data_IF_213564730438
#
_entry.id   IF_213564730438
#
_cell.length_a   1.000
_cell.length_b   1.000
_cell.length_c   1.000
_cell.angle_alpha   90.00
_cell.angle_beta   90.00
_cell.angle_gamma   90.00
#
_symmetry.space_group_name_H-M   'P 1'
#
loop_
_entity.id
_entity.type
_entity.pdbx_description
1 polymer ?
#
# COMPACT_ATOMS: atom_id res chain seq x y z
N UNK A 1 -23.33 -20.85 -11.39
CA UNK A 1 -21.94 -20.46 -11.94
C UNK A 1 -21.62 -20.35 -10.49
N UNK A 2 -19.66 -20.64 -11.25
CA UNK A 2 -19.05 -20.91 -9.72
C UNK A 2 -18.39 -19.76 -9.48
N UNK A 3 -18.04 -19.67 -7.90
CA UNK A 3 -17.38 -18.59 -7.68
C UNK A 3 -15.52 -18.78 -7.78
N UNK A 4 -15.09 -20.40 -8.21
CA UNK A 4 -13.72 -20.41 -8.75
C UNK A 4 -13.02 -19.07 -9.08
N UNK A 5 -13.34 -18.49 -9.87
CA UNK A 5 -12.16 -17.16 -10.49
C UNK A 5 -12.01 -16.39 -9.49
N UNK A 6 -13.51 -15.79 -8.67
CA UNK A 6 -13.04 -14.79 -7.79
C UNK A 6 -12.14 -15.30 -6.84
N UNK A 7 -12.42 -16.68 -6.19
CA UNK A 7 -11.61 -17.65 -5.44
C UNK A 7 -9.88 -17.66 -5.31
N UNK A 8 -9.78 -17.67 -6.61
CA UNK A 8 -8.35 -17.35 -7.09
C UNK A 8 -8.08 -16.39 -7.33
N UNK A 9 -8.44 -15.52 -7.55
CA UNK A 9 -7.78 -13.96 -7.48
C UNK A 9 -7.95 -13.39 -6.42
N UNK A 10 -8.65 -13.64 -5.33
CA UNK A 10 -8.86 -13.27 -3.55
C UNK A 10 -7.65 -13.99 -3.20
N UNK A 11 -7.29 -15.07 -3.64
CA UNK A 11 -5.52 -16.19 -2.77
C UNK A 11 -4.64 -15.31 -3.44
N UNK A 12 -4.58 -14.66 -5.07
CA UNK A 12 -3.47 -14.19 -5.25
C UNK A 12 -3.21 -12.97 -4.53
N UNK A 13 -4.41 -12.76 -4.28
CA UNK A 13 -4.47 -10.96 -3.65
C UNK A 13 -3.83 -11.64 -2.09
N UNK A 14 -4.14 -12.07 -2.01
CA UNK A 14 -3.77 -12.84 -0.20
C UNK A 14 -2.00 -12.73 -0.20
N UNK A 15 -1.45 -13.65 -1.35
CA UNK A 15 -0.30 -13.44 -1.21
C UNK A 15 0.64 -12.40 -1.83
N UNK A 16 -0.12 -11.57 -2.26
CA UNK A 16 0.79 -10.59 -2.78
C UNK A 16 0.82 -9.33 -2.12
N UNK A 17 -0.35 -9.42 -1.28
CA UNK A 17 -0.15 -8.32 -0.07
C UNK A 17 0.73 -8.99 1.23
N UNK A 18 0.36 -10.25 1.61
CA UNK A 18 1.65 -10.56 2.16
C UNK A 18 2.83 -10.53 1.96
N UNK A 19 3.54 -10.58 1.10
CA UNK A 19 4.74 -10.11 0.22
C UNK A 19 5.08 -8.87 0.29
N UNK A 20 4.24 -7.85 0.51
CA UNK A 20 4.43 -6.38 0.39
C UNK A 20 4.23 -5.70 1.85
N UNK A 21 3.72 -6.76 2.58
CA UNK A 21 3.55 -6.52 3.98
C UNK A 21 5.18 -6.53 4.56
N UNK A 22 5.49 -7.75 4.17
CA UNK A 22 7.17 -7.81 4.34
C UNK A 22 8.07 -7.15 4.23
N UNK A 23 8.15 -6.60 3.07
CA UNK A 23 8.45 -5.70 2.02
C UNK A 23 8.41 -4.21 3.10
N UNK A 24 7.47 -3.74 3.41
CA UNK A 24 6.70 -2.84 4.05
C UNK A 24 7.28 -2.87 5.80
N UNK A 25 7.52 -4.04 6.43
CA UNK A 25 8.36 -4.07 7.26
C UNK A 25 9.59 -4.01 7.18
N UNK A 26 10.49 -4.68 5.85
CA UNK A 26 11.85 -4.73 6.13
C UNK A 26 12.17 -3.04 5.65
N UNK A 27 11.06 -2.53 4.94
CA UNK A 27 11.32 -1.01 4.71
C UNK A 27 11.53 -0.15 6.43
N UNK A 28 10.64 -0.46 7.35
CA UNK A 28 10.92 0.02 8.60
C UNK A 28 11.84 0.10 9.03
N UNK A 29 12.73 -1.12 8.89
CA UNK A 29 13.97 -1.39 9.77
C UNK A 29 15.25 -0.69 8.79
N UNK A 30 15.07 -0.72 7.33
CA UNK A 30 15.76 0.12 6.91
C UNK A 30 16.13 2.05 7.30
N UNK A 31 14.51 1.91 7.07
CA UNK A 31 14.22 3.63 7.75
C UNK A 31 14.79 4.39 9.32
N UNK A 32 14.71 3.03 10.25
CA UNK A 32 15.20 3.05 11.42
C UNK A 32 16.67 3.14 11.48
N UNK A 33 17.62 2.53 10.74
CA UNK A 33 18.67 2.15 9.84
C UNK A 33 19.42 3.43 9.67
N UNK A 34 18.62 3.89 9.00
CA UNK A 34 19.18 5.17 7.73
C UNK A 34 19.98 4.30 6.27
N UNK A 35 19.58 3.36 6.14
CA UNK A 35 20.28 2.62 5.02
C UNK A 35 19.33 2.83 3.41
N UNK A 36 19.85 4.39 3.49
CA UNK A 36 19.07 4.44 2.15
C UNK A 36 19.05 4.01 0.64
N UNK A 37 20.15 3.67 0.35
CA UNK A 37 20.61 2.29 -0.81
C UNK A 37 19.32 0.92 -0.67
N UNK A 38 19.37 0.34 0.69
CA UNK A 38 18.56 -0.62 1.02
C UNK A 38 17.09 0.03 0.54
N UNK A 39 16.93 0.89 1.28
CA UNK A 39 15.42 1.74 1.04
C UNK A 39 14.79 1.86 -0.17
N UNK A 40 15.81 2.30 -1.23
CA UNK A 40 15.58 2.33 -2.42
C UNK A 40 15.39 1.56 -3.36
N UNK A 41 16.07 -0.13 -2.81
CA UNK A 41 15.71 -1.01 -3.47
C UNK A 41 14.48 -1.99 -3.41
N UNK A 42 14.11 -1.77 -1.97
CA UNK A 42 12.49 -1.97 -1.56
C UNK A 42 11.43 -1.51 -2.02
N UNK A 43 11.74 0.13 -2.31
CA UNK A 43 10.70 0.77 -3.36
C UNK A 43 10.34 0.47 -5.01
N UNK A 44 11.89 0.30 -5.29
CA UNK A 44 11.70 -0.59 -6.19
C UNK A 44 10.78 -2.12 -6.37
N UNK A 45 11.43 -2.72 -5.66
CA UNK A 45 10.16 -3.71 -5.36
C UNK A 45 8.89 -4.01 -5.35
N UNK A 46 8.52 -2.71 -3.93
CA UNK A 46 7.24 -2.45 -3.84
C UNK A 46 6.40 -2.18 -4.88
N UNK A 47 6.82 -1.33 -5.78
CA UNK A 47 6.16 -1.15 -7.08
C UNK A 47 5.71 -2.01 -7.94
N UNK A 48 6.55 -3.29 -8.15
CA UNK A 48 6.39 -4.21 -8.91
C UNK A 48 5.17 -5.02 -8.46
N UNK A 49 5.20 -5.03 -7.00
CA UNK A 49 3.81 -5.82 -6.40
C UNK A 49 2.79 -4.54 -5.92
N UNK A 50 2.40 -3.57 -6.50
CA UNK A 50 1.61 -2.73 -6.75
C UNK A 50 0.93 -2.58 -7.74
N UNK A 51 2.07 -3.22 -8.99
CA UNK A 51 1.52 -3.35 -10.34
C UNK A 51 0.52 -4.76 -10.27
N UNK A 52 1.11 -5.28 -9.70
CA UNK A 52 0.40 -7.06 -9.64
C UNK A 52 -0.61 -7.32 -8.86
N UNK A 53 -0.94 -6.09 -8.07
CA UNK A 53 -2.23 -6.10 -7.01
C UNK A 53 -2.77 -5.30 -7.87
N UNK A 54 -2.80 -4.27 -8.73
CA UNK A 54 -3.64 -3.72 -9.48
C UNK A 54 -4.27 -4.76 -10.68
N UNK A 55 -3.36 -5.14 -11.26
CA UNK A 55 -3.64 -5.96 -12.41
C UNK A 55 -5.04 -7.42 -12.01
N UNK A 56 -4.33 -7.43 -10.64
CA UNK A 56 -4.84 -8.81 -9.97
C UNK A 56 -6.43 -8.40 -9.31
N UNK A 57 -6.31 -7.11 -8.71
CA UNK A 57 -7.53 -6.33 -8.39
C UNK A 57 -8.61 -6.23 -9.47
N UNK A 58 -8.36 -5.89 -11.13
CA UNK A 58 -9.18 -5.47 -11.90
C UNK A 58 -9.64 -6.80 -12.52
N UNK A 59 -8.91 -7.38 -12.22
CA UNK A 59 -9.80 -8.94 -12.80
C UNK A 59 -10.20 -9.71 -11.88
N UNK A 60 -10.30 -9.81 -10.73
CA UNK A 60 -11.50 -9.69 -9.68
C UNK A 60 -12.33 -8.95 -9.71
N UNK A 61 -12.65 -7.74 -10.38
CA UNK A 61 -13.89 -7.29 -10.34
C UNK A 61 -14.37 -7.49 -11.57
N UNK A 62 -13.39 -8.09 -12.57
CA UNK A 62 -14.32 -8.65 -13.88
C UNK A 62 -14.97 -9.43 -13.64
N UNK A 63 -13.90 -10.98 -12.62
CA UNK A 63 -14.83 -12.26 -12.39
C UNK A 63 -15.97 -11.88 -11.32
N UNK A 64 -15.90 -10.56 -10.32
CA UNK A 64 -16.91 -10.45 -9.73
C UNK A 64 -18.24 -9.97 -10.46
N UNK A 65 -18.05 -9.21 -10.97
CA UNK A 65 -19.28 -8.24 -12.11
C UNK A 65 -19.29 -9.50 -12.83
N UNK A 66 -19.10 -10.48 -13.55
CA UNK A 66 -19.72 -11.79 -14.41
C UNK A 66 -20.34 -12.37 -13.40
N UNK A 67 -19.82 -12.72 -12.18
CA UNK A 67 -20.28 -13.86 -11.41
C UNK A 67 -22.01 -13.42 -10.60
N UNK A 68 -21.86 -11.89 -10.14
CA UNK A 68 -22.89 -11.12 -9.93
C UNK A 68 -24.22 -10.68 -10.85
N UNK A 69 -23.75 -10.22 -11.67
CA UNK A 69 -24.57 -10.32 -13.48
C UNK A 69 -24.49 -8.97 -12.81
N UNK A 70 -24.27 -7.75 -11.88
CA UNK A 70 -24.11 -6.44 -12.71
C UNK A 70 -22.67 -5.74 -11.91
N UNK A 71 -22.36 -4.10 -12.17
CA UNK A 71 -20.91 -3.83 -11.99
C UNK A 71 -21.29 -2.81 -11.06
N UNK A 72 -22.46 -2.91 -9.86
CA UNK A 72 -22.38 -1.46 -9.02
C UNK A 72 -22.51 -3.03 -7.90
N UNK A 73 -21.41 -2.02 -7.06
CA UNK A 73 -21.57 -2.82 -5.28
C UNK A 73 -20.47 -4.38 -5.90
N UNK A 74 -19.74 -4.25 -6.47
CA UNK A 74 -18.93 -5.62 -6.72
C UNK A 74 -17.92 -6.01 -5.58
N UNK A 75 -18.68 -6.56 -4.10
CA UNK A 75 -18.10 -6.36 -3.11
C UNK A 75 -17.83 -8.09 -2.62
N UNK A 76 -16.70 -8.37 -2.22
CA UNK A 76 -16.64 -10.04 -1.90
C UNK A 76 -17.83 -10.10 -0.82
N UNK A 77 -18.79 -9.39 -0.09
CA UNK A 77 -19.78 -9.50 0.86
C UNK A 77 -20.73 -10.18 0.03
N UNK A 78 -20.89 -9.56 -1.20
CA UNK A 78 -22.01 -9.79 -2.04
C UNK A 78 -21.91 -10.95 -2.66
N UNK A 79 -20.53 -11.49 -2.97
CA UNK A 79 -19.90 -12.87 -3.61
C UNK A 79 -20.67 -13.86 -2.24
N UNK A 80 -19.97 -13.54 -1.02
CA UNK A 80 -20.24 -14.52 -0.42
C UNK A 80 -21.87 -14.75 0.22
N UNK A 81 -22.75 -13.70 -0.09
CA UNK A 81 -24.32 -13.97 -0.02
C UNK A 81 -24.77 -14.39 -1.28
N UNK A 82 -24.06 -14.95 -2.38
CA UNK A 82 -24.64 -15.49 -3.88
C UNK A 82 -24.27 -16.95 -3.55
N UNK A 83 -23.20 -17.56 -2.77
CA UNK A 83 -22.67 -18.08 -2.88
C UNK A 83 -23.17 -20.01 -1.07
N UNK A 84 -22.85 -21.07 -1.31
CA UNK A 84 -23.09 -21.82 -0.50
C UNK A 84 -22.21 -22.96 -0.39
N UNK A 85 -22.18 -23.60 0.65
CA UNK A 85 -21.26 -24.88 0.53
C UNK A 85 -19.87 -24.62 0.87
N UNK A 86 -18.89 -25.14 0.14
CA UNK A 86 -17.12 -25.08 0.66
C UNK A 86 -16.64 -23.82 -0.25
N UNK A 87 -17.21 -23.21 -1.30
CA UNK A 87 -17.06 -21.99 -1.97
C UNK A 87 -17.62 -20.62 -0.72
N UNK A 88 -18.59 -21.04 -0.24
CA UNK A 88 -18.42 -19.65 0.70
C UNK A 88 -17.68 -19.57 1.91
N UNK A 89 -17.64 -21.05 2.99
CA UNK A 89 -16.54 -20.86 3.11
C UNK A 89 -14.78 -20.49 2.77
N UNK A 90 -14.73 -20.98 1.73
CA UNK A 90 -13.19 -20.56 1.42
C UNK A 90 -13.62 -19.12 1.22
N UNK A 91 -14.52 -18.25 0.32
CA UNK A 91 -14.40 -16.71 0.25
C UNK A 91 -14.54 -15.98 1.83
N UNK A 92 -14.96 -16.82 2.54
CA UNK A 92 -15.36 -16.07 4.23
C UNK A 92 -13.38 -16.12 4.69
N UNK A 93 -13.10 -17.34 4.64
CA UNK A 93 -12.16 -17.43 5.02
C UNK A 93 -10.93 -16.49 4.13
N UNK A 94 -11.02 -16.38 2.93
CA UNK A 94 -9.82 -15.11 2.55
C UNK A 94 -10.41 -14.10 2.48
N UNK A 95 -11.57 -13.62 3.11
CA UNK A 95 -11.92 -12.27 3.18
C UNK A 95 -11.45 -12.17 4.64
N UNK A 96 -11.59 -12.67 5.76
CA UNK A 96 -11.10 -12.60 6.72
C UNK A 96 -9.58 -12.48 7.00
N UNK A 97 -8.75 -13.35 5.71
CA UNK A 97 -7.15 -13.29 5.98
C UNK A 97 -6.37 -12.11 5.14
N UNK A 98 -7.22 -11.57 4.27
CA UNK A 98 -7.02 -10.40 3.70
C UNK A 98 -6.99 -9.19 4.22
N UNK A 99 -8.26 -9.51 5.09
CA UNK A 99 -8.46 -8.35 5.87
C UNK A 99 -7.59 -8.01 7.03
N UNK A 100 -7.19 -9.36 7.70
CA UNK A 100 -6.07 -9.22 8.68
C UNK A 100 -4.86 -8.62 7.94
N UNK A 101 -4.24 -9.21 6.86
CA UNK A 101 -3.01 -8.59 5.91
C UNK A 101 -3.37 -6.98 5.85
N UNK A 102 -4.29 -6.34 5.32
CA UNK A 102 -4.60 -5.00 4.93
C UNK A 102 -4.49 -4.07 6.31
N UNK A 103 -5.36 -4.83 7.07
CA UNK A 103 -5.44 -4.17 8.11
C UNK A 103 -3.62 -4.30 9.34
N UNK A 104 -2.43 -4.84 9.35
CA UNK A 104 -1.48 -5.13 9.34
C UNK A 104 -0.75 -4.27 8.39
N UNK A 105 -0.55 -4.00 7.60
CA UNK A 105 -0.52 -3.46 6.27
C UNK A 105 -0.18 -2.01 6.18
N UNK A 106 -1.81 -2.13 6.56
CA UNK A 106 -2.30 -0.26 7.03
C UNK A 106 -1.12 0.33 8.32
N UNK A 107 -1.43 -0.33 9.68
CA UNK A 107 -0.44 0.12 10.71
C UNK A 107 1.31 0.28 10.25
N UNK A 108 1.83 -0.53 9.58
CA UNK A 108 3.03 -0.88 9.20
C UNK A 108 3.17 0.79 8.46
N UNK A 109 2.88 0.79 7.46
CA UNK A 109 3.03 2.12 6.67
C UNK A 109 2.47 3.34 6.92
N UNK A 110 1.60 3.34 8.10
CA UNK A 110 1.40 4.74 8.92
C UNK A 110 2.51 4.98 9.70
N UNK A 111 2.90 3.78 10.57
CA UNK A 111 4.80 4.09 11.17
C UNK A 111 5.84 3.88 10.07
N UNK A 112 5.90 3.99 8.99
CA UNK A 112 7.00 3.79 8.21
C UNK A 112 6.70 5.37 7.58
N UNK A 113 5.72 6.34 7.41
CA UNK A 113 5.15 7.33 6.59
C UNK A 113 5.50 8.22 8.14
N UNK A 114 5.25 7.96 9.19
CA UNK A 114 6.11 8.91 10.22
C UNK A 114 7.67 8.85 10.39
N UNK A 115 8.26 7.58 10.35
CA UNK A 115 9.50 7.79 10.68
C UNK A 115 10.55 8.33 9.39
N UNK A 116 9.38 8.55 8.06
CA UNK A 116 10.12 9.08 7.14
C UNK A 116 9.80 10.67 6.99
N UNK A 117 8.76 11.01 7.67
CA UNK A 117 8.82 12.68 8.37
C UNK A 117 9.98 13.05 9.01
N UNK A 118 10.00 12.11 10.18
CA UNK A 118 10.97 12.11 11.34
C UNK A 118 12.38 12.63 10.76
N UNK A 119 12.76 11.72 10.09
CA UNK A 119 14.00 11.58 9.17
C UNK A 119 14.41 12.81 8.29
N UNK A 120 13.10 13.48 7.95
CA UNK A 120 12.79 14.74 6.84
C UNK A 120 13.13 15.69 7.48
N UNK A 121 12.65 15.99 9.28
CA UNK A 121 12.58 16.82 9.77
C UNK A 121 14.05 17.04 10.64
N UNK A 122 14.88 16.01 10.64
CA UNK A 122 15.76 15.81 11.02
C UNK A 122 16.90 16.55 10.60
N UNK A 123 16.95 15.96 9.14
CA UNK A 123 17.49 16.26 7.99
C UNK A 123 17.95 18.11 7.87
N UNK A 124 16.24 18.71 8.07
CA UNK A 124 15.95 20.20 7.45
C UNK A 124 16.74 20.95 9.17
N UNK A 125 16.46 20.62 9.96
CA UNK A 125 17.30 21.02 11.53
C UNK A 125 18.39 21.03 11.06
N UNK A 126 19.03 19.78 11.15
CA UNK A 126 20.54 19.98 10.85
C UNK A 126 21.34 20.45 9.70
N UNK A 127 20.56 20.96 8.51
CA UNK A 127 20.88 21.76 7.58
C UNK A 127 21.31 22.94 8.04
N UNK A 128 19.88 23.62 8.70
CA UNK A 128 19.77 25.31 8.92
C UNK A 128 20.94 25.40 10.33
N UNK A 129 21.22 24.71 11.09
CA UNK A 129 22.27 24.33 12.18
C UNK A 129 23.99 24.53 11.45
N UNK A 130 24.02 24.08 10.31
CA UNK A 130 25.42 24.29 9.89
C UNK A 130 25.75 25.22 8.36
N UNK A 131 24.31 25.74 8.26
CA UNK A 131 24.59 26.88 6.66
C UNK A 131 24.30 28.37 7.74
N UNK A 132 25.20 29.29 7.34
CA UNK A 132 25.48 30.66 7.56
C UNK A 132 24.02 31.29 7.45
N UNK A 133 24.08 31.57 8.57
CA UNK A 133 22.19 32.78 8.93
C UNK A 133 22.20 33.77 7.98
N UNK A 134 23.09 34.69 7.19
CA UNK A 134 23.03 35.59 6.18
C UNK A 134 22.28 34.59 4.80
N UNK A 135 22.45 33.41 4.74
CA UNK A 135 21.77 32.99 3.51
C UNK A 135 20.30 31.84 3.81
N UNK A 136 20.16 31.94 5.20
CA UNK A 136 18.44 31.21 5.32
C UNK A 136 17.52 31.77 4.91
N UNK A 137 17.32 33.14 4.56
CA UNK A 137 15.94 33.93 4.29
C UNK A 137 15.38 33.46 3.10
N UNK A 138 16.36 32.92 1.93
CA UNK A 138 16.52 32.54 0.38
C UNK A 138 15.83 31.25 0.65
N UNK A 139 16.39 30.43 1.00
CA UNK A 139 16.60 28.94 1.03
C UNK A 139 15.12 28.28 1.95
N UNK A 140 14.91 28.60 3.03
CA UNK A 140 13.73 28.36 3.12
C UNK A 140 12.42 28.42 2.79
N UNK A 141 12.57 29.64 1.56
CA UNK A 141 11.28 30.05 0.95
C UNK A 141 10.99 28.92 -0.82
N UNK A 142 12.34 28.61 -0.83
CA UNK A 142 12.67 28.00 -2.04
C UNK A 142 12.20 26.00 -1.98
N UNK A 143 12.76 25.85 -0.58
CA UNK A 143 12.57 24.27 -0.62
C UNK A 143 10.47 24.17 0.25
N UNK A 144 10.18 25.80 0.49
CA UNK A 144 9.00 25.37 0.78
C UNK A 144 7.57 25.16 -0.75
N UNK A 145 8.31 26.17 -1.65
CA UNK A 145 7.65 25.95 -2.75
C UNK A 145 8.23 24.85 -3.90
N UNK A 146 8.89 24.21 -3.56
CA UNK A 146 9.49 22.87 -4.44
C UNK A 146 8.93 21.75 -3.89
N UNK A 147 8.56 21.48 -3.17
CA UNK A 147 7.65 20.35 -2.71
C UNK A 147 6.49 20.20 -3.45
N UNK A 148 5.79 19.97 -4.25
CA UNK A 148 4.83 19.47 -5.17
C UNK A 148 4.26 18.66 -4.31
N UNK A 149 2.60 19.04 -3.62
CA UNK A 149 1.52 18.97 -2.80
C UNK A 149 1.32 17.99 -3.66
N UNK A 150 0.96 17.72 -4.70
CA UNK A 150 0.46 16.58 -5.87
C UNK A 150 0.63 15.15 -5.84
N UNK A 151 2.25 14.93 -5.72
CA UNK A 151 2.53 14.14 -5.92
C UNK A 151 2.78 12.67 -4.58
N UNK A 152 2.32 13.45 -3.59
CA UNK A 152 2.20 12.55 -2.36
C UNK A 152 0.85 12.05 -2.00
N UNK A 153 -0.01 12.83 -2.24
CA UNK A 153 -1.38 12.27 -2.20
C UNK A 153 -1.34 11.08 -3.46
N UNK A 154 -1.03 10.98 -4.34
CA UNK A 154 -1.94 9.66 -5.45
C UNK A 154 -0.87 8.25 -5.01
N UNK A 155 0.07 8.22 -4.51
CA UNK A 155 1.29 7.37 -4.10
C UNK A 155 0.33 6.45 -2.92
N UNK A 156 -0.17 6.96 -2.02
CA UNK A 156 -0.49 6.53 -0.90
C UNK A 156 -2.07 6.38 -0.64
N UNK A 157 -3.05 6.93 -1.62
CA UNK A 157 -4.47 7.05 -1.65
C UNK A 157 -5.07 5.55 -2.63
N UNK A 158 -4.03 4.77 -2.51
CA UNK A 158 -4.56 3.73 -2.59
C UNK A 158 -5.51 2.71 -1.55
N UNK A 159 -7.06 3.23 -2.49
CA UNK A 159 -8.15 2.83 -1.68
C UNK A 159 -7.63 0.94 -0.97
N UNK A 160 -7.58 1.05 0.64
CA UNK A 160 -7.81 -0.12 1.05
C UNK A 160 -9.59 0.17 1.69
#
# INVERSE_FOLDING_TARGET
MSAKAIIEQLKRLCVLHEHLLTLSEEKTEALKAGKTKELSNLLTKEQKYIQAITQTEDDRLKATSAFLGYSENNTITACIAKTSGSEREELEQLYESLSTVLGRLKKVNEMNRQLTRDALQFISISYDMLVPKENNFNYSKSIKAELPKSSRMKLFDSKA
#
